data_IF_469914148032
#
_entry.id   IF_469914148032
#
_cell.length_a   1.000
_cell.length_b   1.000
_cell.length_c   1.000
_cell.angle_alpha   90.00
_cell.angle_beta   90.00
_cell.angle_gamma   90.00
#
_symmetry.space_group_name_H-M   'P 1'
#
loop_
_entity.id
_entity.type
_entity.pdbx_description
1 polymer ?
#
# COMPACT_ATOMS: atom_id res chain seq x y z
N UNK A 1 -22.28 9.71 16.50
CA UNK A 1 -21.67 10.38 15.62
C UNK A 1 -20.96 9.06 14.81
N UNK A 2 -20.31 8.45 15.27
CA UNK A 2 -20.14 7.00 14.16
C UNK A 2 -21.18 6.18 14.04
N UNK A 3 -21.70 5.82 14.84
CA UNK A 3 -23.33 5.50 13.90
C UNK A 3 -23.78 6.02 12.81
N UNK A 4 -23.40 7.30 12.75
CA UNK A 4 -24.06 7.73 10.59
C UNK A 4 -23.01 7.80 10.16
N UNK A 5 -21.66 6.75 10.38
CA UNK A 5 -20.30 6.68 9.63
C UNK A 5 -21.30 5.17 9.57
N UNK A 6 -21.41 4.42 10.06
CA UNK A 6 -21.48 3.59 9.92
C UNK A 6 -23.14 2.34 9.32
N UNK A 7 -23.50 3.62 9.00
CA UNK A 7 -25.14 3.66 8.26
C UNK A 7 -24.71 4.26 6.47
N UNK A 8 -24.07 3.78 6.12
CA UNK A 8 -23.37 4.16 4.55
C UNK A 8 -24.39 3.28 3.51
N UNK A 9 -24.62 4.01 2.23
CA UNK A 9 -24.84 3.35 1.12
C UNK A 9 -23.96 2.00 1.07
N UNK A 10 -25.08 0.91 0.51
CA UNK A 10 -24.04 -0.28 -0.12
C UNK A 10 -22.43 0.05 -1.03
N UNK A 11 -22.72 1.29 -1.59
CA UNK A 11 -21.47 1.82 -2.67
C UNK A 11 -20.99 2.32 -1.82
N UNK A 12 -20.78 2.77 -0.86
CA UNK A 12 -19.48 3.54 0.05
C UNK A 12 -18.68 2.09 0.41
N UNK A 13 -19.80 0.60 0.92
CA UNK A 13 -19.13 -0.20 1.28
C UNK A 13 -18.41 -0.93 0.82
N UNK A 14 -18.88 -1.12 -0.61
CA UNK A 14 -18.32 -1.81 -1.82
C UNK A 14 -16.88 -1.29 -2.42
N UNK A 15 -16.64 0.30 -2.17
CA UNK A 15 -15.48 1.30 -2.08
C UNK A 15 -14.60 0.94 -1.09
N UNK A 16 -14.61 0.95 0.06
CA UNK A 16 -14.15 0.66 1.46
C UNK A 16 -13.26 -0.97 1.03
N UNK A 17 -14.14 -1.93 0.70
CA UNK A 17 -13.89 -2.96 0.35
C UNK A 17 -12.70 -3.13 -0.86
N UNK A 18 -13.24 -2.48 -1.97
CA UNK A 18 -12.42 -2.18 -2.86
C UNK A 18 -10.58 -1.65 -2.56
N UNK A 19 -11.24 -0.65 -1.80
CA UNK A 19 -9.66 -0.05 -0.95
C UNK A 19 -9.22 -0.82 -0.12
N UNK A 20 -9.53 -1.72 0.69
CA UNK A 20 -8.81 -2.64 1.67
C UNK A 20 -8.45 -3.86 1.04
N UNK A 21 -8.63 -3.71 -0.55
CA UNK A 21 -8.20 -5.20 -1.43
C UNK A 21 -6.58 -4.42 -1.96
N UNK A 22 -6.65 -3.52 -2.23
CA UNK A 22 -5.51 -2.48 -2.58
C UNK A 22 -4.74 -2.90 -1.86
N UNK A 23 -5.12 -2.25 -0.49
CA UNK A 23 -4.20 -2.44 0.57
C UNK A 23 -3.65 -4.29 1.27
N UNK A 24 -4.76 -5.08 0.65
CA UNK A 24 -4.11 -6.20 1.01
C UNK A 24 -2.84 -6.85 0.13
N UNK A 25 -3.33 -6.46 -0.70
CA UNK A 25 -1.98 -6.75 -2.67
C UNK A 25 -0.78 -5.79 -1.92
N UNK A 26 -0.80 -4.72 -1.08
CA UNK A 26 0.25 -4.03 -0.82
C UNK A 26 0.76 -4.63 -0.36
N UNK A 27 0.28 -5.25 1.13
CA UNK A 27 0.75 -5.56 2.29
C UNK A 27 1.47 -6.84 1.87
N UNK A 28 0.43 -8.06 0.88
CA UNK A 28 1.17 -8.90 0.33
C UNK A 28 2.69 -8.92 -0.22
N UNK A 29 2.80 -7.95 -0.91
CA UNK A 29 4.10 -7.30 -1.70
C UNK A 29 4.65 -7.29 -0.77
N UNK A 30 4.61 -6.55 0.57
CA UNK A 30 5.62 -6.01 1.56
C UNK A 30 6.07 -7.44 2.14
N UNK A 31 5.10 -8.15 2.10
CA UNK A 31 5.20 -9.75 3.08
C UNK A 31 6.45 -10.27 2.00
N UNK A 32 6.16 -10.67 0.83
CA UNK A 32 6.95 -11.52 -0.59
C UNK A 32 7.87 -10.50 0.31
N UNK A 33 8.39 -9.17 -0.26
CA UNK A 33 10.04 -8.48 -0.32
C UNK A 33 10.53 -8.73 0.72
N UNK A 34 9.76 -8.85 2.14
CA UNK A 34 10.30 -9.08 3.59
C UNK A 34 11.05 -10.06 3.38
N UNK A 35 10.24 -11.83 3.01
CA UNK A 35 10.97 -12.81 3.05
C UNK A 35 11.87 -13.06 1.89
N UNK A 36 12.20 -12.54 0.96
CA UNK A 36 12.89 -12.55 -0.46
C UNK A 36 14.22 -11.66 -0.21
N UNK A 37 13.83 -10.34 0.40
CA UNK A 37 14.69 -9.38 0.32
C UNK A 37 14.77 -8.70 -0.47
N UNK A 38 15.38 -7.13 -0.11
CA UNK A 38 14.97 -6.25 -1.72
C UNK A 38 15.32 -6.37 -2.82
N UNK A 39 16.28 -7.43 -3.23
CA UNK A 39 16.72 -8.03 -4.39
C UNK A 39 15.69 -7.53 -5.67
N UNK A 40 13.91 -8.44 -5.27
CA UNK A 40 12.88 -8.18 -5.78
C UNK A 40 12.54 -6.92 -6.22
N UNK A 41 13.48 -6.13 -5.57
CA UNK A 41 12.46 -4.23 -5.54
C UNK A 41 13.45 -3.81 -7.07
N UNK A 42 14.02 -4.83 -7.87
CA UNK A 42 14.69 -3.96 -8.86
C UNK A 42 16.37 -2.95 -7.97
N UNK A 43 16.40 -2.74 -7.25
CA UNK A 43 17.50 -2.08 -6.89
C UNK A 43 18.49 -2.81 -6.54
N UNK A 44 19.94 -2.42 -6.70
CA UNK A 44 20.89 -2.51 -7.20
C UNK A 44 22.15 -1.49 -6.49
N UNK A 45 22.83 -1.71 -6.98
CA UNK A 45 24.68 -0.65 -6.49
C UNK A 45 24.27 0.33 -6.92
N UNK A 46 23.90 0.62 -8.47
CA UNK A 46 23.82 1.83 -9.10
C UNK A 46 22.53 2.33 -8.48
N UNK A 47 21.31 2.24 -8.16
CA UNK A 47 20.13 2.31 -7.78
C UNK A 47 19.81 1.44 -6.54
N UNK A 48 20.14 2.42 -5.31
CA UNK A 48 20.49 1.84 -4.04
C UNK A 48 19.40 2.40 -3.37
N UNK A 49 18.18 3.49 -3.98
CA UNK A 49 16.83 3.44 -2.82
C UNK A 49 15.44 3.76 -3.50
N UNK A 50 15.88 3.85 -5.23
CA UNK A 50 14.78 3.40 -6.12
C UNK A 50 13.53 4.02 -6.21
N UNK A 51 12.24 3.32 -6.34
CA UNK A 51 11.01 3.88 -6.10
C UNK A 51 10.66 4.04 -4.25
N UNK A 52 11.30 3.46 -3.58
CA UNK A 52 11.34 3.92 -1.51
C UNK A 52 11.25 5.14 -1.43
N UNK A 53 12.00 6.16 -2.09
CA UNK A 53 12.90 7.34 -1.86
C UNK A 53 11.85 8.41 -2.53
N UNK A 54 11.48 7.48 -3.81
CA UNK A 54 10.32 8.71 -4.44
C UNK A 54 8.75 8.45 -4.06
N UNK A 55 8.39 7.46 -3.31
CA UNK A 55 7.12 7.56 -2.88
C UNK A 55 7.30 8.65 -1.13
N UNK A 56 8.20 8.45 -0.49
CA UNK A 56 8.45 8.77 0.57
C UNK A 56 8.65 10.24 0.84
N UNK A 57 9.24 10.72 -0.66
CA UNK A 57 9.42 12.26 -0.98
C UNK A 57 7.93 12.69 -1.72
N UNK A 58 7.38 12.41 -2.12
CA UNK A 58 5.43 12.65 -2.44
C UNK A 58 5.00 12.24 -1.47
N UNK A 59 4.97 11.24 -0.57
CA UNK A 59 3.63 11.26 0.40
C UNK A 59 3.93 12.25 1.55
N UNK A 60 5.22 12.72 1.88
CA UNK A 60 5.61 13.61 3.26
C UNK A 60 5.78 15.05 2.92
N UNK A 61 5.65 15.14 1.22
CA UNK A 61 5.46 16.85 1.37
C UNK A 61 4.28 17.41 1.01
#
# INVERSE_FOLDING_TARGET
>A
MIEKALKGEPRYYMWLVFLLGIIGVGMGCWFYQLHKGLGITGMGRDISWGVYIAQFTYLVG
#
